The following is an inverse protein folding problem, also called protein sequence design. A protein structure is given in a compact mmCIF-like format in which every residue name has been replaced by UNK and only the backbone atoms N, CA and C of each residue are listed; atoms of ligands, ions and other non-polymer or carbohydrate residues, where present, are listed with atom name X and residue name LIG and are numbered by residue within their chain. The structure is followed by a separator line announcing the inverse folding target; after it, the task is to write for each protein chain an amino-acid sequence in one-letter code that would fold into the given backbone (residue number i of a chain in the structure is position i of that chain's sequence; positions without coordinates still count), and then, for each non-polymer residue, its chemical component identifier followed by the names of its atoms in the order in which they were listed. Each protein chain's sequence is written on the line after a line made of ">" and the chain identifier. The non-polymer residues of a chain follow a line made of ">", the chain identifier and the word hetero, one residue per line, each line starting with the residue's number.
data_IF_927750012064
#
_entry.id   IF_927750012064
#
_cell.length_a   1.000
_cell.length_b   1.000
_cell.length_c   1.000
_cell.angle_alpha   90.00
_cell.angle_beta   90.00
_cell.angle_gamma   90.00
#
_symmetry.space_group_name_H-M   'P 1'
#
loop_
_entity.id
_entity.type
_entity.pdbx_description
1 polymer ?
#
# COMPACT_ATOMS: atom_id res chain seq x y z
N UNK A 1 18.15 5.38 -2.82
CA UNK A 1 18.62 6.46 -2.74
C UNK A 1 20.28 5.87 -2.98
N UNK A 2 21.21 6.43 -3.25
CA UNK A 2 22.21 6.55 -2.99
C UNK A 2 22.86 6.81 -1.83
N UNK A 3 23.63 5.69 -1.12
CA UNK A 3 23.90 5.89 0.20
C UNK A 3 25.65 6.24 0.11
N UNK A 4 26.37 7.48 0.85
CA UNK A 4 27.71 7.35 0.76
C UNK A 4 28.30 7.03 1.92
N UNK A 5 29.10 6.28 2.54
CA UNK A 5 29.57 6.61 4.10
C UNK A 5 31.18 7.09 3.71
N UNK A 6 31.11 7.76 4.82
CA UNK A 6 33.01 8.87 4.97
C UNK A 6 32.85 9.07 6.44
N UNK A 7 33.90 8.48 7.05
CA UNK A 7 33.99 8.76 8.46
C UNK A 7 32.68 8.71 9.39
N UNK A 8 32.18 7.64 9.36
CA UNK A 8 30.99 6.97 10.17
C UNK A 8 29.74 8.08 9.55
N UNK A 9 29.73 8.70 8.69
CA UNK A 9 28.62 9.29 8.47
C UNK A 9 28.09 9.13 7.45
N UNK A 10 26.59 8.64 7.34
CA UNK A 10 25.97 8.20 6.13
C UNK A 10 25.33 9.53 5.98
N UNK A 11 25.28 9.66 4.15
CA UNK A 11 24.75 10.68 3.37
C UNK A 11 24.18 9.69 2.63
N UNK A 12 22.61 10.49 2.64
CA UNK A 12 21.55 10.31 1.33
C UNK A 12 21.34 11.52 0.44
N UNK A 13 21.09 11.05 -0.14
CA UNK A 13 20.52 12.09 -1.85
C UNK A 13 19.46 11.40 -2.36
N UNK A 14 18.64 12.50 -2.20
CA UNK A 14 17.79 12.35 -3.00
C UNK A 14 17.70 13.30 -4.07
N UNK A 15 17.83 12.81 -5.65
CA UNK A 15 17.81 13.88 -6.97
C UNK A 15 16.27 14.30 -7.10
N UNK A 16 15.24 14.10 -6.40
CA UNK A 16 14.36 14.69 -6.89
C UNK A 16 13.37 15.87 -5.87
N UNK A 17 12.66 16.85 -6.59
CA UNK A 17 12.09 17.38 -5.36
C UNK A 17 10.93 16.65 -4.26
N UNK A 18 11.05 17.18 -3.19
CA UNK A 18 10.43 16.45 -2.80
C UNK A 18 10.42 16.66 -1.01
N UNK A 19 9.74 16.11 -0.03
CA UNK A 19 10.20 16.05 1.52
C UNK A 19 11.38 15.57 1.56
N UNK A 20 11.75 15.75 2.81
CA UNK A 20 13.04 15.02 3.29
C UNK A 20 12.64 13.83 3.39
N UNK A 21 13.24 12.87 3.20
CA UNK A 21 13.14 11.33 3.21
C UNK A 21 12.71 10.74 4.92
N UNK A 22 12.02 9.28 4.68
CA UNK A 22 12.13 9.09 5.93
C UNK A 22 13.26 8.26 6.08
N UNK A 23 13.49 7.93 7.28
CA UNK A 23 14.44 7.18 7.86
C UNK A 23 13.89 6.22 8.93
N UNK A 24 14.37 4.37 9.13
CA UNK A 24 14.08 3.79 9.87
C UNK A 24 15.86 3.49 10.22
N UNK A 25 16.25 3.46 11.77
CA UNK A 25 17.68 2.66 12.40
C UNK A 25 17.37 1.75 13.09
N UNK A 26 18.06 0.40 13.15
CA UNK A 26 17.91 -0.39 13.92
C UNK A 26 19.14 -1.36 13.58
N UNK A 27 19.05 -2.32 14.95
CA UNK A 27 19.61 -3.56 14.82
C UNK A 27 18.45 -4.51 13.98
N UNK A 28 18.60 -4.69 12.53
CA UNK A 28 18.16 -5.05 11.90
C UNK A 28 18.91 -6.44 11.11
N UNK A 29 17.84 -7.46 10.77
CA UNK A 29 18.28 -8.61 10.32
C UNK A 29 17.60 -8.01 8.79
N UNK A 30 18.77 -8.54 7.56
CA UNK A 30 18.36 -7.99 6.30
C UNK A 30 18.04 -9.15 5.53
N UNK A 31 17.25 -9.02 4.76
CA UNK A 31 17.01 -10.26 3.68
C UNK A 31 16.22 -9.63 2.38
N UNK A 32 17.26 -9.83 1.31
CA UNK A 32 16.61 -9.67 -0.22
C UNK A 32 16.03 -11.06 -0.64
N UNK A 33 14.47 -10.62 -1.32
CA UNK A 33 13.92 -11.55 -2.02
C UNK A 33 13.68 -10.33 -3.56
N UNK A 34 13.66 -11.67 -4.80
CA UNK A 34 13.31 -11.32 -6.32
C UNK A 34 12.06 -11.42 -6.58
N UNK A 35 11.45 -10.75 -7.02
CA UNK A 35 9.89 -11.03 -7.86
C UNK A 35 10.48 -10.35 -9.39
N UNK A 36 10.57 -10.85 -10.52
CA UNK A 36 10.56 -10.40 -11.83
C UNK A 36 12.18 -9.50 -11.85
N UNK A 37 11.98 -8.03 -12.13
CA UNK A 37 13.07 -7.24 -11.80
C UNK A 37 12.51 -6.46 -10.55
N UNK A 38 11.69 -6.63 -9.49
CA UNK A 38 11.95 -6.09 -8.44
C UNK A 38 12.60 -6.50 -7.20
N UNK A 39 12.72 -5.89 -6.62
CA UNK A 39 14.37 -6.37 -5.64
C UNK A 39 13.74 -5.88 -4.14
N UNK A 40 13.59 -6.09 -3.44
CA UNK A 40 12.87 -6.10 -1.59
C UNK A 40 13.52 -6.46 -0.96
N UNK A 41 14.38 -5.65 -0.39
CA UNK A 41 14.84 -5.64 0.72
C UNK A 41 14.52 -5.57 2.38
N UNK A 42 14.28 -6.65 2.96
CA UNK A 42 13.26 -6.53 3.86
C UNK A 42 14.58 -6.44 5.57
N UNK A 43 13.74 -5.48 6.49
CA UNK A 43 15.30 -5.12 7.39
C UNK A 43 13.95 -5.59 8.48
N UNK A 44 14.03 -6.66 9.62
CA UNK A 44 13.58 -7.38 10.31
C UNK A 44 14.40 -7.00 11.59
N UNK A 45 13.18 -7.28 12.41
CA UNK A 45 14.08 -7.37 14.01
C UNK A 45 14.05 -9.08 14.05
N UNK A 46 14.99 -8.93 14.98
CA UNK A 46 15.12 -10.68 15.18
C UNK A 46 14.00 -10.99 15.57
N UNK A 47 13.81 -12.75 14.95
CA UNK A 47 12.16 -13.92 15.12
C UNK A 47 11.41 -12.96 14.42
N UNK A 48 11.54 -11.57 13.48
CA UNK A 48 10.38 -11.72 12.42
C UNK A 48 10.20 -12.24 11.45
N UNK A 49 11.78 -12.75 10.74
CA UNK A 49 11.55 -13.41 9.44
C UNK A 49 10.74 -14.55 8.75
N UNK A 50 10.11 -14.98 10.01
CA UNK A 50 8.85 -16.09 9.38
C UNK A 50 8.52 -15.73 8.34
N UNK A 51 7.90 -15.00 8.57
CA UNK A 51 6.79 -13.57 7.64
C UNK A 51 7.48 -13.00 6.56
N UNK A 52 9.00 -13.07 6.79
CA UNK A 52 9.00 -12.51 5.28
C UNK A 52 9.10 -12.81 4.25
N UNK A 53 8.94 -13.84 3.86
CA UNK A 53 8.70 -15.00 2.69
C UNK A 53 7.26 -14.50 2.20
N UNK A 54 6.47 -15.01 2.88
CA UNK A 54 4.97 -14.72 2.87
C UNK A 54 4.83 -13.48 2.16
N UNK A 55 4.92 -12.54 3.11
CA UNK A 55 5.01 -11.23 2.88
C UNK A 55 5.85 -10.52 1.24
N UNK A 56 6.64 -11.04 0.77
CA UNK A 56 7.75 -10.47 -0.04
C UNK A 56 6.80 -11.09 -1.03
N UNK A 57 6.47 -12.46 -1.52
CA UNK A 57 5.59 -12.74 -2.38
C UNK A 57 3.84 -12.26 -2.57
N UNK A 58 3.72 -11.69 -1.93
CA UNK A 58 2.56 -10.92 -1.65
C UNK A 58 2.53 -9.83 -2.53
N UNK A 59 3.79 -8.79 -1.91
CA UNK A 59 4.11 -7.66 -2.20
C UNK A 59 5.20 -7.74 -3.48
N UNK A 60 5.21 -8.91 -4.14
CA UNK A 60 6.04 -9.24 -5.44
C UNK A 60 4.84 -9.52 -6.55
N UNK A 61 4.01 -10.33 -6.18
CA UNK A 61 2.65 -10.41 -7.14
C UNK A 61 1.90 -9.06 -7.11
N UNK A 62 1.80 -8.19 -6.10
CA UNK A 62 1.14 -7.25 -6.44
C UNK A 62 1.83 -6.00 -7.28
N UNK A 63 3.25 -6.00 -7.28
CA UNK A 63 4.16 -5.44 -8.27
C UNK A 63 3.95 -5.67 -9.57
N UNK A 64 3.99 -7.20 -9.66
CA UNK A 64 3.84 -7.11 -11.12
C UNK A 64 2.58 -7.15 -11.71
N UNK A 65 1.43 -7.55 -11.36
CA UNK A 65 0.36 -7.39 -11.51
C UNK A 65 0.09 -5.33 -11.85
N UNK A 66 0.39 -4.52 -10.89
CA UNK A 66 0.18 -3.58 -11.17
C UNK A 66 1.32 -2.60 -12.37
N UNK A 67 2.19 -3.27 -12.15
CA UNK A 67 3.48 -2.81 -13.55
C UNK A 67 2.97 -3.53 -14.80
N UNK A 68 2.17 -4.54 -15.18
CA UNK A 68 1.16 -4.79 -15.96
C UNK A 68 0.02 -3.55 -16.27
N UNK A 69 -0.27 -3.98 -15.40
CA UNK A 69 -1.56 -2.73 -15.54
C UNK A 69 -1.36 -1.59 -15.50
N UNK A 70 -0.39 -0.62 -14.92
CA UNK A 70 -0.35 0.43 -14.63
C UNK A 70 1.28 1.29 -15.60
N UNK A 71 2.10 0.23 -15.58
CA UNK A 71 3.28 0.57 -16.03
C UNK A 71 4.38 0.80 -14.73
N UNK A 72 5.28 0.83 -14.76
CA UNK A 72 6.04 0.82 -13.60
C UNK A 72 6.08 2.16 -13.00
N UNK A 73 6.01 2.14 -11.63
CA UNK A 73 6.17 3.39 -10.92
C UNK A 73 8.11 4.33 -10.98
N UNK A 74 7.47 5.34 -10.79
CA UNK A 74 8.49 6.44 -10.58
C UNK A 74 9.46 6.16 -9.47
N UNK A 75 8.92 5.57 -8.37
CA UNK A 75 9.88 5.23 -7.44
C UNK A 75 10.95 3.85 -7.76
N UNK A 76 10.74 3.37 -8.86
CA UNK A 76 12.05 2.30 -9.50
C UNK A 76 11.57 1.21 -8.76
N UNK A 77 12.45 0.33 -9.26
CA UNK A 77 12.37 -1.45 -8.89
C UNK A 77 12.87 -1.97 -7.47
N UNK A 78 13.93 -0.74 -7.00
CA UNK A 78 13.88 -1.42 -5.67
C UNK A 78 13.41 -0.55 -4.47
N UNK A 79 12.66 -1.95 -3.14
CA UNK A 79 11.78 -1.32 -2.19
C UNK A 79 12.97 -1.70 -0.90
N UNK A 80 13.07 -1.09 -0.07
CA UNK A 80 12.97 -1.26 1.21
C UNK A 80 11.84 -1.67 2.97
N UNK A 81 11.33 -2.54 2.92
CA UNK A 81 10.57 -2.87 3.72
C UNK A 81 11.30 -2.98 4.98
N UNK A 82 11.06 -1.81 6.03
CA UNK A 82 11.48 -1.95 7.26
C UNK A 82 10.38 -2.05 8.52
N UNK A 83 10.44 -3.20 9.43
CA UNK A 83 10.28 -2.95 10.54
C UNK A 83 10.16 -2.29 11.13
N UNK A 84 9.20 -1.88 11.82
CA UNK A 84 9.26 -0.50 12.84
C UNK A 84 8.54 -0.78 13.96
N UNK A 85 8.78 -0.35 15.38
CA UNK A 85 8.48 -0.56 16.68
C UNK A 85 7.44 0.66 16.92
N UNK A 86 6.51 0.84 16.47
CA UNK A 86 5.10 1.82 16.11
C UNK A 86 4.24 1.62 16.26
N UNK A 87 3.81 1.72 17.32
CA UNK A 87 2.49 0.94 17.53
C UNK A 87 0.82 2.00 17.50
N UNK A 88 1.42 3.45 16.95
CA UNK A 88 0.57 4.49 16.38
C UNK A 88 0.34 4.08 14.43
N UNK A 89 1.38 3.27 14.21
CA UNK A 89 0.59 3.30 12.78
C UNK A 89 0.66 1.45 12.52
N UNK A 90 -0.31 0.89 11.78
CA UNK A 90 -0.11 -0.29 10.95
C UNK A 90 0.96 -0.35 9.68
N UNK A 91 0.76 0.85 8.81
CA UNK A 91 1.94 1.23 7.52
C UNK A 91 1.81 1.90 7.69
N UNK A 92 3.11 2.33 6.84
CA UNK A 92 3.62 3.82 6.10
C UNK A 92 4.11 3.57 4.66
N UNK A 93 3.61 3.97 3.64
CA UNK A 93 4.30 3.73 2.12
C UNK A 93 4.92 5.33 2.26
N UNK A 94 6.85 5.13 1.76
CA UNK A 94 6.99 6.24 1.16
C UNK A 94 7.64 6.14 0.03
N UNK A 95 7.94 7.00 -0.83
CA UNK A 95 9.11 6.58 -2.01
C UNK A 95 9.95 5.16 -1.99
N UNK A 96 9.46 4.32 -2.49
CA UNK A 96 10.94 3.16 -2.19
C UNK A 96 10.65 2.56 -1.49
N UNK A 97 10.27 2.62 -0.49
CA UNK A 97 9.43 2.14 1.10
C UNK A 97 8.25 1.70 1.57
N UNK A 98 8.64 1.12 2.28
CA UNK A 98 7.40 0.65 3.24
C UNK A 98 7.40 0.16 4.71
N UNK A 99 7.37 0.79 5.54
CA UNK A 99 7.24 0.82 6.73
C UNK A 99 6.14 -0.02 7.50
N UNK A 100 6.22 -1.00 8.21
CA UNK A 100 5.20 -1.97 8.70
C UNK A 100 5.59 -2.28 10.34
N UNK A 101 4.45 -2.02 11.07
CA UNK A 101 4.58 -2.03 12.55
C UNK A 101 4.80 -3.31 12.95
N UNK A 102 5.70 -3.61 13.93
CA UNK A 102 6.13 -5.08 14.57
C UNK A 102 4.94 -5.97 14.95
N UNK A 103 3.84 -4.97 15.57
CA UNK A 103 2.40 -5.76 15.47
C UNK A 103 1.98 -6.55 14.10
N UNK A 104 2.14 -6.45 13.46
CA UNK A 104 2.22 -7.04 12.09
C UNK A 104 2.56 -8.01 11.82
N UNK A 105 3.60 -8.48 12.11
CA UNK A 105 4.61 -9.46 12.12
C UNK A 105 4.36 -10.54 13.24
N UNK A 106 2.93 -9.97 14.11
CA UNK A 106 2.65 -11.14 14.68
C UNK A 106 1.77 -12.17 13.98
N UNK A 107 2.39 -13.67 13.89
CA UNK A 107 1.36 -14.70 13.03
C UNK A 107 -0.15 -14.89 13.54
N UNK A 108 -0.30 -14.40 14.19
CA UNK A 108 -1.56 -14.34 15.31
C UNK A 108 -2.60 -13.79 14.98
N UNK A 109 -2.03 -12.28 14.39
CA UNK A 109 -2.93 -10.63 13.50
C UNK A 109 -1.79 -10.50 12.63
N UNK A 110 -1.59 -11.49 11.96
CA UNK A 110 -1.03 -10.93 10.73
C UNK A 110 -1.82 -10.34 9.42
N UNK A 111 -1.46 -9.77 8.43
CA UNK A 111 -1.87 -8.72 7.41
C UNK A 111 -2.69 -9.84 6.70
N UNK A 112 -3.80 -9.07 6.40
CA UNK A 112 -4.65 -9.84 5.07
C UNK A 112 -3.61 -9.25 3.79
N UNK A 113 -4.11 -10.32 3.23
CA UNK A 113 -2.75 -10.25 2.19
C UNK A 113 -3.49 -8.70 0.97
N UNK A 114 -4.75 -8.62 1.01
CA UNK A 114 -5.41 -6.93 0.11
C UNK A 114 -5.24 -5.86 0.79
N UNK A 115 -4.88 -5.65 2.42
CA UNK A 115 -4.75 -5.09 3.11
C UNK A 115 -2.88 -4.61 2.47
N UNK A 116 -1.65 -5.72 2.51
CA UNK A 116 -0.42 -5.06 1.70
C UNK A 116 -0.62 -4.79 0.47
N UNK A 117 -1.28 -5.82 -0.25
CA UNK A 117 -0.98 -5.29 -1.83
C UNK A 117 -2.10 -3.89 -2.02
N UNK A 118 -2.51 -3.71 -1.01
CA UNK A 118 -2.93 -2.37 -1.04
C UNK A 118 -1.82 -1.11 -1.00
N UNK A 119 -1.06 -1.27 0.07
CA UNK A 119 0.06 -0.44 0.60
C UNK A 119 1.15 -0.09 -0.50
N UNK A 120 1.32 -1.59 -1.33
CA UNK A 120 2.01 -1.31 -2.42
C UNK A 120 1.28 -0.45 -3.72
N UNK A 121 0.01 -0.79 -3.59
CA UNK A 121 -0.69 0.23 -4.52
C UNK A 121 -0.31 1.78 -4.76
N UNK A 122 0.34 2.23 -3.25
CA UNK A 122 0.52 3.88 -3.17
C UNK A 122 2.05 4.00 -3.69
N UNK A 123 2.57 3.26 -4.20
CA UNK A 123 3.85 3.81 -4.90
C UNK A 123 3.58 4.17 -5.98
N UNK A 124 2.26 3.77 -6.82
CA UNK A 124 1.68 4.91 -7.89
C UNK A 124 0.60 6.06 -7.55
N UNK A 125 -0.21 5.23 -6.32
CA UNK A 125 -1.29 5.96 -6.16
C UNK A 125 -0.88 6.97 -4.97
N UNK A 126 0.75 7.25 -4.83
CA UNK A 126 0.26 8.63 -3.70
C UNK A 126 2.14 8.83 -3.73
N UNK A 127 2.87 8.25 -4.20
CA UNK A 127 4.30 8.37 -4.56
C UNK A 127 4.74 8.80 -5.80
N UNK A 128 4.02 8.37 -7.28
CA UNK A 128 3.95 8.49 -8.50
C UNK A 128 3.57 9.44 -9.30
N UNK A 129 2.05 9.34 -8.77
CA UNK A 129 0.96 10.40 -8.72
C UNK A 129 0.23 11.47 -7.44
N UNK A 130 0.83 11.95 -7.48
CA UNK A 130 0.81 13.36 -6.32
C UNK A 130 -0.82 13.73 -6.30
N UNK A 131 -1.35 14.28 -5.35
CA UNK A 131 -2.77 14.55 -5.02
C UNK A 131 -2.52 15.92 -5.46
N UNK A 132 -3.44 16.89 -6.30
CA UNK A 132 -3.78 18.30 -5.97
C UNK A 132 -3.63 18.87 -4.91
N UNK A 133 -5.00 18.86 -3.88
CA UNK A 133 -5.49 19.08 -2.83
C UNK A 133 -5.66 17.78 -1.80
N UNK A 134 -5.82 17.92 -0.95
CA UNK A 134 -6.23 16.98 0.18
C UNK A 134 -7.97 16.28 0.18
N UNK A 135 -8.68 17.16 -0.44
CA UNK A 135 -10.06 17.10 -0.68
C UNK A 135 -9.71 15.91 -2.23
N UNK A 136 -8.78 15.62 -2.53
CA UNK A 136 -8.61 14.32 -3.50
C UNK A 136 -8.10 13.46 -3.00
N UNK A 137 -7.96 13.53 -1.67
CA UNK A 137 -7.22 11.78 -1.39
C UNK A 137 -8.49 10.74 -1.49
N UNK A 138 -9.26 10.99 -1.57
CA UNK A 138 -10.50 10.15 -2.47
C UNK A 138 -9.50 9.32 -3.35
N UNK A 139 -9.12 10.16 -4.33
CA UNK A 139 -8.71 9.34 -5.60
C UNK A 139 -7.17 8.62 -5.30
N UNK A 140 -6.55 8.63 -4.56
CA UNK A 140 -5.30 8.06 -4.13
C UNK A 140 -5.81 6.78 -3.32
N UNK A 141 -6.38 6.80 -2.05
CA UNK A 141 -7.19 6.08 -1.76
C UNK A 141 -7.92 4.91 -2.48
N UNK A 142 -8.72 5.22 -3.15
CA UNK A 142 -9.85 4.59 -3.83
C UNK A 142 -8.84 3.56 -4.80
N UNK A 143 -8.38 4.72 -5.83
CA UNK A 143 -7.52 3.87 -6.69
C UNK A 143 -6.63 2.85 -6.16
N UNK A 144 -5.83 3.34 -4.52
CA UNK A 144 -4.96 1.92 -4.36
C UNK A 144 -6.01 0.69 -3.68
N UNK A 145 -7.12 1.09 -3.08
CA UNK A 145 -7.75 0.29 -3.21
C UNK A 145 -8.58 -0.99 -4.05
N UNK A 146 -8.82 -0.14 -5.01
CA UNK A 146 -9.62 -0.72 -6.80
C UNK A 146 -8.22 -1.21 -7.05
N UNK A 147 -7.10 -1.20 -6.82
CA UNK A 147 -6.05 -1.65 -7.59
C UNK A 147 -5.89 -2.97 -6.81
N UNK A 148 -5.60 -3.37 -5.57
CA UNK A 148 -5.76 -4.61 -4.96
C UNK A 148 -6.93 -5.61 -4.67
N UNK A 149 -8.32 -5.19 -4.67
CA UNK A 149 -9.40 -5.30 -5.38
C UNK A 149 -9.18 -5.64 -7.11
N UNK A 150 -8.55 -5.36 -7.60
CA UNK A 150 -8.39 -5.71 -9.36
C UNK A 150 -7.67 -6.79 -8.97
N UNK A 151 -6.40 -6.60 -8.67
CA UNK A 151 -5.66 -8.35 -8.33
C UNK A 151 -6.25 -9.16 -7.43
N UNK A 152 -7.20 -9.35 -6.38
CA UNK A 152 -8.06 -9.92 -6.11
C UNK A 152 -8.74 -10.82 -6.80
N UNK A 153 -9.59 -10.39 -7.74
CA UNK A 153 -10.34 -10.64 -8.76
C UNK A 153 -9.97 -11.59 -9.83
N UNK A 154 -8.27 -11.69 -9.73
CA UNK A 154 -7.84 -12.29 -10.61
C UNK A 154 -7.45 -13.55 -9.69
N UNK A 155 -7.38 -13.97 -8.34
CA UNK A 155 -7.34 -14.82 -7.71
C UNK A 155 -7.86 -15.67 -7.19
N UNK A 156 -9.27 -14.83 -7.08
CA UNK A 156 -10.55 -15.63 -6.76
C UNK A 156 -11.83 -15.98 -7.71
N UNK A 157 -12.59 -16.90 -7.80
CA UNK A 157 -13.75 -17.53 -9.21
C UNK A 157 -14.79 -17.75 -7.90
N UNK A 158 -15.71 -17.96 -8.93
CA UNK A 158 -16.99 -18.66 -8.48
C UNK A 158 -17.87 -17.79 -7.03
N UNK A 159 -17.89 -18.51 -6.44
CA UNK A 159 -18.66 -17.73 -4.99
C UNK A 159 -18.29 -16.79 -4.41
N UNK A 160 -16.68 -17.35 -4.42
CA UNK A 160 -15.95 -16.55 -3.34
C UNK A 160 -15.65 -15.20 -4.41
N UNK A 161 -15.72 -15.15 -5.72
CA UNK A 161 -15.61 -13.39 -6.18
C UNK A 161 -16.65 -12.85 -6.10
N UNK A 162 -17.81 -13.29 -5.45
CA UNK A 162 -19.43 -12.74 -5.54
C UNK A 162 -19.24 -12.39 -4.21
N UNK A 163 -19.22 -13.22 -3.15
CA UNK A 163 -18.87 -12.80 -1.88
C UNK A 163 -17.94 -11.21 -1.76
N UNK A 164 -16.41 -11.38 -2.56
CA UNK A 164 -15.92 -10.17 -2.38
C UNK A 164 -16.62 -9.08 -2.78
N UNK A 165 -17.06 -9.49 -4.12
CA UNK A 165 -17.78 -7.87 -4.78
C UNK A 165 -18.89 -7.52 -4.02
N UNK A 166 -19.87 -8.25 -3.07
CA UNK A 166 -20.45 -7.82 -2.15
C UNK A 166 -19.80 -7.26 -0.89
N UNK A 167 -18.38 -7.27 -0.35
CA UNK A 167 -18.22 -7.23 0.75
C UNK A 167 -17.81 -5.77 0.58
N UNK A 168 -17.16 -5.17 -0.52
CA UNK A 168 -16.68 -3.91 -0.83
C UNK A 168 -18.00 -3.31 -1.44
N UNK A 169 -19.35 -3.52 -1.77
CA UNK A 169 -20.17 -2.98 -1.98
C UNK A 169 -20.91 -2.64 -0.26
N UNK A 170 -21.32 -3.72 0.61
CA UNK A 170 -21.59 -3.61 1.89
C UNK A 170 -21.05 -2.53 2.35
N UNK A 171 -19.31 -2.61 1.99
CA UNK A 171 -18.55 -1.68 2.82
C UNK A 171 -18.66 -0.34 2.76
N UNK A 172 -18.92 -0.35 1.11
CA UNK A 172 -19.08 1.00 0.54
C UNK A 172 -20.23 2.16 1.16
N UNK A 173 -21.63 1.47 1.37
CA UNK A 173 -22.95 1.58 1.79
C UNK A 173 -22.73 1.92 3.06
N UNK A 174 -22.28 1.51 3.93
CA UNK A 174 -22.23 1.47 5.73
C UNK A 174 -22.26 2.71 6.28
N UNK A 175 -21.14 3.65 5.52
CA UNK A 175 -21.24 4.84 6.22
C UNK A 175 -22.00 5.93 4.68
N UNK A 176 -22.98 5.67 4.33
CA UNK A 176 -23.41 6.56 3.21
C UNK A 176 -23.74 7.89 3.29
N UNK A 177 -24.37 7.79 4.72
CA UNK A 177 -25.14 9.05 5.00
C UNK A 177 -24.11 10.01 6.00
N UNK A 178 -22.53 9.61 6.11
CA UNK A 178 -22.14 10.29 6.84
C UNK A 178 -21.22 10.98 6.56
N UNK A 179 -21.14 10.99 5.62
CA UNK A 179 -19.70 11.69 4.64
C UNK A 179 -19.49 11.91 3.10
N UNK A 180 -19.62 12.75 2.88
CA UNK A 180 -19.28 12.64 0.81
C UNK A 180 -17.72 12.23 0.71
N UNK A 181 -17.80 11.77 -0.53
CA UNK A 181 -16.58 11.25 -0.89
C UNK A 181 -15.83 12.63 -1.73
N UNK A 182 -16.55 13.44 -2.20
CA UNK A 182 -15.92 14.32 -2.69
C UNK A 182 -15.17 15.76 -2.01
N UNK A 183 -15.53 15.17 -0.29
CA UNK A 183 -14.70 16.49 0.28
C UNK A 183 -14.18 15.26 1.80
N UNK A 184 -12.82 15.35 1.85
CA UNK A 184 -12.58 14.70 3.01
C UNK A 184 -13.25 15.58 4.22
N UNK A 185 -13.59 14.53 5.12
CA UNK A 185 -14.36 14.74 5.99
C UNK A 185 -12.68 15.65 7.45
N UNK A 186 -12.71 16.36 7.89
CA UNK A 186 -11.99 17.13 8.27
C UNK A 186 -12.03 16.81 9.89
N UNK A 187 -13.08 16.37 10.18
CA UNK A 187 -13.64 15.65 11.62
C UNK A 187 -13.72 14.46 11.99
N UNK A 188 -12.90 13.49 10.47
CA UNK A 188 -12.54 11.75 10.64
C UNK A 188 -11.80 11.61 10.83
N UNK A 189 -11.25 10.88 11.85
CA UNK A 189 -9.74 10.02 12.03
C UNK A 189 -9.55 9.15 10.74
N UNK A 190 -8.71 9.47 10.18
CA UNK A 190 -7.84 8.70 8.99
C UNK A 190 -8.10 7.09 8.90
N UNK A 191 -7.89 6.70 10.58
CA UNK A 191 -7.98 5.43 11.22
C UNK A 191 -8.94 4.95 11.72
N UNK A 192 -10.48 5.58 11.69
CA UNK A 192 -11.93 4.77 11.44
C UNK A 192 -11.64 4.41 10.76
N UNK A 193 -12.92 3.26 10.90
CA UNK A 193 -13.67 2.65 10.45
C UNK A 193 -14.40 3.65 9.01
N UNK A 194 -15.01 4.45 9.38
CA UNK A 194 -15.34 5.33 8.60
C UNK A 194 -14.90 5.72 7.77
N UNK A 195 -13.63 6.55 8.07
CA UNK A 195 -13.15 7.06 7.09
C UNK A 195 -12.40 5.88 6.34
N UNK A 196 -12.31 4.90 6.39
CA UNK A 196 -11.40 3.69 5.54
C UNK A 196 -13.02 3.50 4.84
N UNK A 197 -13.49 3.13 5.28
CA UNK A 197 -15.41 2.68 4.22
C UNK A 197 -15.53 3.71 3.38
N UNK A 198 -15.76 5.01 3.54
CA UNK A 198 -15.72 6.18 2.66
C UNK A 198 -14.46 5.96 1.50
N UNK A 199 -13.41 6.42 2.30
CA UNK A 199 -12.15 7.34 1.50
C UNK A 199 -11.64 5.65 0.40
N UNK A 200 -11.79 4.75 1.47
CA UNK A 200 -11.34 3.68 0.22
C UNK A 200 -12.21 2.70 -0.19
N UNK A 201 -12.82 1.85 0.54
CA UNK A 201 -13.81 1.08 -0.25
C UNK A 201 -15.05 1.71 -1.22
N UNK A 202 -15.63 2.63 -1.00
CA UNK A 202 -16.71 3.53 -1.55
C UNK A 202 -15.99 4.24 -2.93
N UNK A 203 -14.57 4.62 -2.61
CA UNK A 203 -13.49 5.32 -3.67
C UNK A 203 -13.34 3.82 -4.56
N UNK A 204 -12.98 3.02 -4.27
CA UNK A 204 -12.95 1.68 -4.99
C UNK A 204 -14.02 1.31 -5.73
N UNK A 205 -15.02 1.05 -4.75
CA UNK A 205 -16.28 1.16 -6.32
C UNK A 205 -16.52 2.13 -7.05
N UNK A 206 -16.54 3.28 -6.62
CA UNK A 206 -16.23 4.32 -7.88
C UNK A 206 -15.65 4.05 -9.22
N UNK A 207 -14.37 3.16 -8.60
CA UNK A 207 -13.54 3.30 -9.83
C UNK A 207 -14.32 1.44 -10.52
N UNK A 208 -14.83 0.74 -10.01
CA UNK A 208 -15.42 -0.46 -10.46
C UNK A 208 -16.15 -0.56 -11.34
N UNK A 209 -16.97 0.76 -10.74
CA UNK A 209 -17.93 0.87 -11.85
C UNK A 209 -18.09 1.56 -13.12
N UNK A 210 -16.94 2.80 -12.99
CA UNK A 210 -16.16 3.76 -14.21
C UNK A 210 -15.31 2.27 -14.82
N UNK A 211 -14.50 1.10 -14.50
CA UNK A 211 -14.41 0.61 -15.51
C UNK A 211 -15.74 -0.64 -16.12
N UNK A 212 -16.82 -0.99 -15.07
CA UNK A 212 -17.37 -2.12 -15.70
C UNK A 212 -18.60 -1.06 -16.55
N UNK A 213 -18.51 0.26 -16.84
CA UNK A 213 -19.43 1.57 -17.85
C UNK A 213 -18.74 1.67 -18.70
N UNK A 214 -17.36 1.80 -18.86
CA UNK A 214 -16.17 1.98 -19.93
C UNK A 214 -15.87 0.70 -20.80
N UNK A 215 -15.87 -0.19 -20.10
CA UNK A 215 -15.19 -1.26 -20.37
C UNK A 215 -13.82 -1.81 -19.71
N UNK A 216 -12.90 -3.01 -20.19
CA UNK A 216 -11.69 -2.92 -19.78
C UNK A 216 -10.17 -2.83 -19.90
N UNK A 217 -10.81 -1.89 -21.67
CA UNK A 217 -9.72 -1.17 -22.21
C UNK A 217 -9.53 0.44 -22.16
#
# INVERSE_FOLDING_TARGET
>A
MPVTVTGGKHRFVNSRPGLIGNLAYGKFISRTLKFGEYELQFNTLPGSDTVVQIYGETIGKAFEHYTRSFGKPDTGTRYVIAQIDDESLDFYTAPGMLFISSRQFDQVRGITEDRLQREVAFQWWGQTVGLKSFDDAWLSQGLAEYSAFSLRETEVTGAKLDDFRRELLEKSLTFEQTASLLRTPGNLDDQSTAYQYIMYSKGALVFKLLRDTLGKD
#
